data_IF_090514012713
#
_entry.id   IF_090514012713
#
_cell.length_a   1.000
_cell.length_b   1.000
_cell.length_c   1.000
_cell.angle_alpha   90.00
_cell.angle_beta   90.00
_cell.angle_gamma   90.00
#
_symmetry.space_group_name_H-M   'P 1'
#
loop_
_entity.id
_entity.type
_entity.pdbx_description
1 polymer ?
#
# COMPACT_ATOMS: atom_id res chain seq x y z
N UNK A 1 -9.70 7.82 -16.69
CA UNK A 1 -9.86 9.03 -17.23
C UNK A 1 -9.24 9.83 -15.85
N UNK A 2 -10.61 9.58 -14.73
CA UNK A 2 -10.37 10.58 -13.42
C UNK A 2 -9.38 10.24 -12.75
N UNK A 3 -8.94 8.96 -12.65
CA UNK A 3 -8.30 8.79 -11.60
C UNK A 3 -6.32 9.22 -12.06
N UNK A 4 -6.12 9.02 -13.03
CA UNK A 4 -5.10 9.59 -14.26
C UNK A 4 -5.29 11.26 -13.78
N UNK A 5 -6.28 11.77 -13.88
CA UNK A 5 -6.76 13.32 -13.60
C UNK A 5 -5.96 13.96 -12.26
N UNK A 6 -6.50 12.92 -11.33
CA UNK A 6 -6.80 13.79 -9.99
C UNK A 6 -6.29 12.95 -8.62
N UNK A 7 -5.67 11.82 -9.34
CA UNK A 7 -4.75 10.93 -8.39
C UNK A 7 -5.51 9.59 -7.01
N UNK A 8 -6.77 9.56 -7.74
CA UNK A 8 -7.81 9.31 -7.03
C UNK A 8 -8.03 7.62 -7.07
N UNK A 9 -7.66 7.09 -6.23
CA UNK A 9 -8.43 5.47 -6.35
C UNK A 9 -9.11 5.03 -7.22
N UNK A 10 -9.17 4.59 -7.98
CA UNK A 10 -9.91 3.59 -8.69
C UNK A 10 -10.54 1.96 -8.39
N UNK A 11 -11.90 1.72 -8.30
CA UNK A 11 -12.69 0.61 -8.10
C UNK A 11 -11.87 -0.68 -8.45
N UNK A 12 -11.10 -0.57 -9.63
CA UNK A 12 -10.50 -2.23 -9.73
C UNK A 12 -8.82 -2.29 -8.87
N UNK A 13 -8.53 -0.87 -8.58
CA UNK A 13 -7.02 -1.46 -8.18
C UNK A 13 -7.44 -1.28 -6.76
N UNK A 14 -9.01 -0.93 -5.95
CA UNK A 14 -9.31 -1.55 -4.73
C UNK A 14 -9.17 -3.21 -3.92
N UNK A 15 -9.35 -4.01 -5.53
CA UNK A 15 -9.25 -5.31 -5.31
C UNK A 15 -7.75 -5.94 -5.77
N UNK A 16 -7.81 -5.23 -7.22
CA UNK A 16 -6.55 -5.55 -7.84
C UNK A 16 -5.49 -4.42 -7.00
N UNK A 17 -4.94 -4.39 -5.62
CA UNK A 17 -4.19 -3.86 -5.20
C UNK A 17 -2.69 -4.42 -5.44
N UNK A 18 -2.19 -5.02 -6.18
CA UNK A 18 -0.58 -6.10 -7.10
C UNK A 18 -0.49 -4.76 -7.99
N UNK A 19 -1.96 -4.30 -8.82
CA UNK A 19 -1.71 -4.05 -10.25
C UNK A 19 -1.76 -2.23 -10.35
N UNK A 20 -0.80 -1.81 -11.55
CA UNK A 20 -0.81 -0.64 -11.53
C UNK A 20 -2.00 -0.13 -12.36
N UNK A 21 -1.58 1.68 -12.46
CA UNK A 21 -2.56 2.18 -13.24
C UNK A 21 -3.29 2.26 -14.48
N UNK A 22 -2.08 1.81 -15.33
CA UNK A 22 -1.86 1.77 -16.99
C UNK A 22 -2.60 0.22 -16.78
N UNK A 23 -2.20 -0.90 -16.00
CA UNK A 23 -3.07 -2.12 -16.15
C UNK A 23 -4.42 -1.69 -16.08
N UNK A 24 -5.09 -0.92 -15.13
CA UNK A 24 -6.82 -1.14 -14.92
C UNK A 24 -7.11 -0.24 -16.39
N UNK A 25 -6.47 1.35 -16.99
CA UNK A 25 -6.92 1.21 -18.42
C UNK A 25 -6.66 0.74 -19.17
N UNK A 26 -5.75 -0.52 -19.62
CA UNK A 26 -5.60 -1.46 -20.56
C UNK A 26 -6.90 -2.13 -20.91
N UNK A 27 -7.45 -3.26 -19.47
CA UNK A 27 -8.53 -3.54 -19.19
C UNK A 27 -9.64 -3.03 -19.74
N UNK A 28 -9.69 -1.54 -19.67
CA UNK A 28 -10.97 -1.17 -19.76
C UNK A 28 -11.33 -0.40 -21.43
N UNK A 29 -10.13 -0.59 -21.64
CA UNK A 29 -9.88 -0.47 -23.36
C UNK A 29 -10.37 -1.63 -23.89
N UNK A 30 -9.71 -2.64 -23.61
CA UNK A 30 -10.01 -4.19 -24.17
C UNK A 30 -11.35 -4.27 -24.11
N UNK A 31 -12.12 -4.09 -23.42
CA UNK A 31 -13.23 -4.76 -22.55
C UNK A 31 -14.46 -3.19 -23.07
N UNK A 32 -14.47 -2.29 -23.19
CA UNK A 32 -15.50 -1.21 -23.38
C UNK A 32 -14.68 -0.01 -24.52
N UNK A 33 -13.62 -0.58 -25.35
CA UNK A 33 -12.87 0.72 -26.11
C UNK A 33 -12.72 2.31 -25.52
N UNK A 34 -12.54 2.07 -24.05
CA UNK A 34 -12.12 3.42 -23.31
C UNK A 34 -10.67 3.77 -24.17
N UNK A 35 -10.50 5.13 -24.24
CA UNK A 35 -9.16 5.60 -24.61
C UNK A 35 -8.06 5.08 -23.44
N UNK A 36 -6.89 4.53 -23.39
CA UNK A 36 -6.21 4.68 -22.68
C UNK A 36 -5.33 6.19 -22.05
N UNK A 37 -5.50 6.95 -21.31
CA UNK A 37 -5.11 8.00 -20.84
C UNK A 37 -3.39 7.98 -20.85
N UNK A 38 -2.86 9.40 -20.80
CA UNK A 38 -1.69 9.20 -20.80
C UNK A 38 -1.21 9.38 -19.19
N UNK A 39 -0.57 8.37 -18.46
CA UNK A 39 0.11 8.42 -17.56
C UNK A 39 1.49 8.15 -17.57
N UNK A 40 1.89 9.09 -16.25
CA UNK A 40 3.12 8.88 -15.45
C UNK A 40 4.12 7.32 -15.48
N UNK A 41 4.96 7.70 -15.65
CA UNK A 41 5.81 5.96 -15.67
C UNK A 41 5.76 5.24 -14.18
N UNK A 42 5.56 6.05 -13.13
CA UNK A 42 5.75 5.17 -11.72
C UNK A 42 3.47 4.62 -11.65
N UNK A 43 2.99 5.77 -12.53
CA UNK A 43 1.78 4.60 -12.61
C UNK A 43 1.85 3.80 -13.55
N UNK A 44 2.19 3.35 -14.31
CA UNK A 44 2.50 2.00 -15.47
C UNK A 44 3.02 1.53 -14.74
N UNK A 45 4.69 1.26 -13.95
CA UNK A 45 5.40 0.42 -13.17
C UNK A 45 5.03 -0.19 -11.65
N UNK A 46 4.29 0.47 -10.89
CA UNK A 46 4.26 1.00 -9.37
C UNK A 46 2.54 0.38 -8.95
N UNK A 47 2.36 -0.19 -8.46
CA UNK A 47 1.18 -0.61 -7.48
C UNK A 47 0.02 0.57 -7.39
N UNK A 48 -0.70 0.90 -8.01
CA UNK A 48 -1.53 2.14 -7.65
C UNK A 48 -1.73 2.30 -5.83
N UNK A 49 -1.93 1.35 -5.89
CA UNK A 49 -2.34 1.00 -4.02
C UNK A 49 -1.16 1.64 -2.95
N UNK A 50 0.55 0.80 -3.53
CA UNK A 50 1.49 0.79 -3.22
C UNK A 50 1.67 2.19 -3.27
N UNK A 51 1.80 2.92 -4.38
CA UNK A 51 1.63 4.50 -4.78
C UNK A 51 0.71 5.68 -3.54
N UNK A 52 -0.08 5.49 -3.47
CA UNK A 52 -1.03 5.88 -2.16
C UNK A 52 -0.82 5.66 -0.81
N UNK A 53 -0.45 4.48 -0.57
CA UNK A 53 -0.15 3.73 0.58
C UNK A 53 1.27 4.63 1.24
N UNK A 54 2.26 4.99 0.07
CA UNK A 54 3.67 5.39 0.51
C UNK A 54 3.62 7.08 0.13
N UNK A 55 3.09 7.35 -0.77
CA UNK A 55 3.36 9.26 -1.56
C UNK A 55 1.96 9.63 -1.26
N UNK A 56 1.31 9.09 -0.98
CA UNK A 56 -0.30 9.91 -1.17
C UNK A 56 -0.54 10.78 0.46
N UNK A 57 -1.65 11.83 0.21
CA UNK A 57 -2.08 12.36 1.19
C UNK A 57 -2.77 11.52 2.52
N UNK A 58 -2.46 12.41 4.04
CA UNK A 58 -2.93 11.18 4.66
C UNK A 58 -4.21 9.89 4.61
N UNK A 59 -5.26 10.55 3.85
CA UNK A 59 -6.67 10.51 3.55
C UNK A 59 -6.46 9.33 2.62
N UNK A 60 -5.66 9.36 1.67
CA UNK A 60 -5.35 8.69 0.71
C UNK A 60 -4.46 7.19 1.22
N UNK A 61 -3.30 7.61 2.20
CA UNK A 61 -2.51 6.38 3.10
C UNK A 61 -3.53 5.46 3.89
N UNK A 62 -4.59 6.26 4.47
CA UNK A 62 -5.20 5.73 5.24
C UNK A 62 -6.06 4.94 4.48
N UNK A 63 -7.21 5.30 3.44
CA UNK A 63 -7.94 4.40 2.58
C UNK A 63 -7.12 3.25 1.88
N UNK A 64 -6.04 3.06 1.26
CA UNK A 64 -4.78 2.64 0.81
C UNK A 64 -4.60 1.01 1.98
N UNK A 65 -4.30 1.66 3.21
CA UNK A 65 -4.36 0.59 4.05
C UNK A 65 -5.56 0.41 4.59
N UNK A 66 -6.74 0.74 4.75
CA UNK A 66 -8.04 -0.27 4.74
C UNK A 66 -8.34 -0.95 3.77
N UNK A 67 -8.08 -0.75 2.18
CA UNK A 67 -8.33 -1.61 1.47
C UNK A 67 -7.61 -3.06 1.38
N UNK A 68 -6.00 -2.21 1.47
CA UNK A 68 -4.94 -3.88 1.95
C UNK A 68 -5.28 -4.51 3.21
N UNK A 69 -6.43 -4.32 3.96
CA UNK A 69 -6.63 -5.25 5.04
C UNK A 69 -8.29 -6.28 4.60
N UNK A 70 -8.88 -5.82 3.12
CA UNK A 70 -9.89 -6.37 2.91
C UNK A 70 -9.54 -7.81 2.59
N UNK A 71 -10.93 -8.50 2.88
CA UNK A 71 -11.16 -10.32 2.02
C UNK A 71 -11.09 -10.05 0.81
N UNK A 72 -11.46 -9.18 -0.22
CA UNK A 72 -11.79 -9.08 -1.64
C UNK A 72 -10.56 -8.77 -2.71
N UNK A 73 -9.59 -7.90 -1.03
CA UNK A 73 -8.13 -7.19 -1.81
C UNK A 73 -7.23 -8.45 -1.80
N UNK A 74 -7.13 -9.23 -0.67
CA UNK A 74 -5.99 -10.44 -0.13
C UNK A 74 -6.43 -11.73 -0.89
N UNK A 75 -8.04 -12.24 -1.33
CA UNK A 75 -8.14 -13.03 -1.97
C UNK A 75 -7.65 -12.94 -3.59
N UNK A 76 -7.55 -11.69 -4.20
CA UNK A 76 -7.55 -11.23 -5.41
C UNK A 76 -6.12 -11.36 -5.63
N UNK A 77 -5.04 -10.32 -4.89
CA UNK A 77 -3.60 -9.74 -5.31
C UNK A 77 -2.84 -10.51 -4.20
N UNK A 78 -3.76 -11.67 -3.60
CA UNK A 78 -2.06 -12.38 -2.79
C UNK A 78 -2.38 -11.76 -1.01
N UNK A 79 -1.89 -11.93 -0.29
CA UNK A 79 -1.99 -11.58 1.07
C UNK A 79 -0.70 -11.72 1.71
N UNK A 80 0.69 -12.25 1.37
CA UNK A 80 1.69 -12.03 1.70
C UNK A 80 2.55 -10.72 1.66
N UNK A 81 2.42 -9.91 0.60
CA UNK A 81 3.32 -8.85 0.73
C UNK A 81 2.41 -7.43 1.10
N UNK A 82 1.26 -7.45 1.60
CA UNK A 82 0.57 -6.54 2.35
C UNK A 82 0.78 -5.31 3.55
N UNK A 83 1.68 -7.10 4.65
CA UNK A 83 2.02 -6.43 5.83
C UNK A 83 3.18 -5.97 5.92
N UNK A 84 4.07 -6.22 4.98
CA UNK A 84 5.50 -5.32 4.54
C UNK A 84 5.46 -3.87 4.25
N UNK A 85 4.34 -3.28 3.54
CA UNK A 85 4.39 -2.30 3.13
C UNK A 85 2.91 -1.03 4.33
N UNK A 86 1.85 -2.06 4.71
CA UNK A 86 1.24 -1.46 6.06
C UNK A 86 2.27 -1.35 7.45
N UNK A 87 3.54 -2.00 7.31
CA UNK A 87 4.17 -1.64 8.44
C UNK A 87 5.11 0.18 8.37
N UNK A 88 5.04 0.28 7.03
CA UNK A 88 5.50 1.37 6.70
C UNK A 88 5.01 2.82 7.31
N UNK A 89 3.67 2.51 7.36
CA UNK A 89 2.30 3.61 8.12
C UNK A 89 2.56 3.18 9.64
N UNK A 90 3.09 2.41 10.81
CA UNK A 90 3.14 2.10 11.81
C UNK A 90 3.65 3.24 12.63
N UNK A 91 4.33 4.38 11.73
CA UNK A 91 5.21 5.61 12.36
C UNK A 91 4.65 6.71 11.41
N UNK A 92 3.56 6.81 10.68
CA UNK A 92 3.12 7.57 10.05
C UNK A 92 2.64 9.00 10.94
N UNK A 93 2.85 10.21 10.56
CA UNK A 93 2.82 11.36 11.51
C UNK A 93 1.34 11.33 11.92
N UNK A 94 0.09 10.75 11.15
CA UNK A 94 -1.06 10.89 11.45
C UNK A 94 -1.62 9.57 12.71
N UNK A 95 -1.84 9.85 13.54
CA UNK A 95 -2.85 8.97 14.43
C UNK A 95 -3.48 8.17 14.12
N UNK A 96 -4.31 8.51 12.82
CA UNK A 96 -5.54 8.15 12.43
C UNK A 96 -4.65 6.95 11.28
N UNK A 97 -3.94 7.67 10.13
CA UNK A 97 -2.98 6.20 9.19
C UNK A 97 -2.71 5.49 10.47
N UNK A 98 -2.09 5.66 11.15
CA UNK A 98 -1.61 4.79 11.74
C UNK A 98 -2.19 3.40 12.60
N UNK A 99 -3.36 4.02 12.88
CA UNK A 99 -4.52 3.24 13.27
C UNK A 99 -5.05 2.35 12.42
N UNK A 100 -5.85 2.76 11.25
CA UNK A 100 -6.18 1.93 10.08
C UNK A 100 -5.22 0.92 9.72
N UNK A 101 -3.72 1.22 9.59
CA UNK A 101 -2.67 0.11 8.96
C UNK A 101 -2.85 -0.74 10.25
N UNK A 102 -2.72 -0.08 11.69
CA UNK A 102 -2.74 -1.38 12.45
C UNK A 102 -4.08 -2.19 12.61
N UNK A 103 -4.94 -1.78 12.24
CA UNK A 103 -6.47 -2.99 12.06
C UNK A 103 -6.20 -3.63 10.56
N UNK A 104 -5.80 -3.10 9.77
CA UNK A 104 -5.54 -3.47 8.64
C UNK A 104 -4.12 -4.84 9.13
N UNK A 105 -3.18 -4.15 9.11
CA UNK A 105 -2.49 -5.76 9.83
C UNK A 105 -2.85 -6.73 10.66
N UNK A 106 -3.48 -6.45 11.74
CA UNK A 106 -4.08 -7.46 12.29
C UNK A 106 -4.85 -8.61 11.75
N UNK A 107 -5.44 -7.76 10.85
CA UNK A 107 -6.07 -9.07 9.42
C UNK A 107 -5.38 -10.03 9.30
N UNK A 108 -4.26 -10.13 9.20
CA UNK A 108 -3.22 -11.06 8.12
C UNK A 108 -2.24 -11.66 9.61
N UNK A 109 -2.07 -13.34 8.68
CA UNK A 109 -1.61 -14.07 9.59
C UNK A 109 -0.29 -13.90 10.66
N UNK A 110 -0.23 -14.25 11.81
CA UNK A 110 0.91 -13.91 12.32
C UNK A 110 0.90 -12.68 12.67
N UNK A 111 -0.10 -11.43 12.69
CA UNK A 111 -0.10 -10.29 13.40
C UNK A 111 -1.60 -10.36 14.30
N UNK A 112 -2.35 -11.10 14.54
CA UNK A 112 -3.25 -11.40 15.42
C UNK A 112 -3.15 -10.65 16.86
N UNK A 113 -2.23 -11.27 17.05
CA UNK A 113 -1.67 -10.64 18.65
C UNK A 113 -0.90 -9.35 18.37
N UNK A 114 -0.62 -8.92 17.54
CA UNK A 114 0.70 -7.60 17.27
C UNK A 114 0.12 -6.72 17.75
N UNK A 115 0.82 -6.42 19.31
CA UNK A 115 0.75 -5.42 20.30
C UNK A 115 1.47 -4.15 20.01
N UNK A 116 0.21 -2.69 19.64
CA UNK A 116 0.87 -1.41 19.07
C UNK A 116 0.13 -0.61 19.97
N UNK A 117 0.39 0.35 19.83
CA UNK A 117 0.19 1.96 20.55
C UNK A 117 0.11 3.01 19.65
N UNK A 118 -0.97 3.11 18.78
CA UNK A 118 -1.06 4.09 17.45
C UNK A 118 -0.68 5.37 18.11
N UNK A 119 -0.83 6.04 19.06
CA UNK A 119 -0.91 6.83 19.69
C UNK A 119 0.92 7.35 21.22
N UNK A 120 1.64 6.22 20.76
CA UNK A 120 3.05 5.89 21.31
C UNK A 120 4.12 6.97 20.86
N UNK A 121 4.94 7.28 21.75
CA UNK A 121 6.18 8.09 20.89
C UNK A 121 6.85 7.80 19.74
N UNK A 122 7.68 8.43 19.43
CA UNK A 122 7.88 8.39 17.99
C UNK A 122 8.97 7.22 18.32
N UNK A 123 9.83 7.20 19.02
CA UNK A 123 10.43 5.90 19.34
C UNK A 123 9.77 4.60 19.32
N UNK A 124 8.91 4.64 20.09
CA UNK A 124 8.18 3.33 20.50
C UNK A 124 7.24 3.12 19.00
N UNK A 125 6.99 3.87 18.23
CA UNK A 125 6.29 3.37 17.01
C UNK A 125 7.15 3.28 15.65
N UNK A 126 8.21 3.60 15.67
CA UNK A 126 9.54 3.05 15.26
C UNK A 126 10.13 1.75 15.50
N UNK A 127 9.84 1.49 16.73
CA UNK A 127 10.73 -0.04 17.62
C UNK A 127 9.41 -0.72 16.98
N UNK A 128 8.10 -0.57 17.02
CA UNK A 128 6.52 -1.15 16.40
C UNK A 128 6.80 -1.30 14.67
N UNK A 129 7.29 -0.94 14.17
CA UNK A 129 7.67 -0.47 12.38
C UNK A 129 8.34 -1.83 12.33
N UNK A 130 9.84 -1.65 13.24
CA UNK A 130 10.65 -2.96 12.83
C UNK A 130 10.27 -4.06 13.25
N UNK A 131 9.61 -4.63 14.40
CA UNK A 131 9.29 -5.31 14.76
C UNK A 131 8.24 -6.26 13.66
N UNK A 132 7.16 -5.25 12.82
CA UNK A 132 6.30 -5.49 12.12
C UNK A 132 6.80 -6.10 10.89
N UNK A 133 8.25 -5.79 10.46
CA UNK A 133 9.05 -6.02 9.51
C UNK A 133 9.70 -7.43 9.58
N UNK A 134 9.99 -7.49 10.86
CA UNK A 134 10.46 -8.52 11.25
C UNK A 134 9.72 -9.79 11.39
N UNK A 135 8.68 -9.78 11.75
CA UNK A 135 7.62 -10.35 11.87
C UNK A 135 7.45 -10.91 10.16
N UNK A 136 6.90 -10.31 9.37
CA UNK A 136 7.00 -10.14 8.13
C UNK A 136 7.86 -11.52 7.69
N UNK A 137 9.14 -11.04 7.59
CA UNK A 137 10.75 -11.58 7.30
C UNK A 137 10.63 -13.00 7.97
N UNK A 138 10.36 -13.65 8.86
CA UNK A 138 10.04 -14.76 9.12
C UNK A 138 9.26 -15.74 9.29
N UNK A 139 8.27 -15.05 8.44
CA UNK A 139 7.12 -15.76 7.96
C UNK A 139 7.59 -16.47 6.36
N UNK A 140 8.69 -16.35 6.21
CA UNK A 140 9.61 -16.82 5.04
C UNK A 140 8.55 -16.73 3.71
N UNK A 141 9.59 -16.23 3.07
CA UNK A 141 9.62 -15.68 1.13
C UNK A 141 8.84 -17.12 0.28
N UNK A 142 8.04 -17.69 1.69
CA UNK A 142 7.73 -18.97 0.30
C UNK A 142 6.48 -18.18 -0.26
N UNK A 143 6.68 -16.92 -1.53
CA UNK A 143 5.85 -16.35 -2.44
C UNK A 143 5.74 -17.36 -3.42
N UNK A 144 4.75 -17.73 -3.49
CA UNK A 144 3.86 -19.04 -4.56
C UNK A 144 3.68 -17.75 -5.72
N UNK A 145 4.33 -17.95 -6.98
CA UNK A 145 4.25 -18.02 -8.15
C UNK A 145 4.30 -16.54 -8.98
N UNK A 146 4.99 -16.02 -8.98
CA UNK A 146 4.91 -14.65 -9.97
C UNK A 146 4.12 -12.99 -9.22
N UNK A 147 5.14 -12.66 -8.37
CA UNK A 147 4.64 -11.36 -8.09
C UNK A 147 4.36 -10.35 -9.04
N UNK A 148 3.48 -9.89 -8.84
CA UNK A 148 3.40 -8.40 -9.84
C UNK A 148 4.37 -8.00 -9.81
N UNK A 149 5.33 -7.43 -11.08
CA UNK A 149 6.30 -6.94 -11.45
C UNK A 149 6.23 -5.25 -10.34
N UNK A 150 4.93 -4.79 -10.31
CA UNK A 150 4.62 -3.50 -9.62
C UNK A 150 4.72 -3.33 -8.22
N UNK A 151 5.19 -4.66 -7.73
CA UNK A 151 5.26 -4.64 -6.02
C UNK A 151 5.81 -4.05 -5.26
N UNK A 152 7.37 -3.77 -6.02
CA UNK A 152 8.52 -2.99 -4.99
C UNK A 152 8.78 -4.35 -4.80
N UNK A 153 9.09 -5.29 -5.00
CA UNK A 153 9.36 -7.01 -4.75
C UNK A 153 10.18 -7.63 -6.01
N UNK A 154 11.40 -7.76 -5.43
CA UNK A 154 12.33 -8.83 -6.54
C UNK A 154 11.65 -10.44 -6.34
N UNK A 155 12.66 -10.85 -7.43
CA UNK A 155 12.06 -12.05 -7.96
C UNK A 155 12.19 -13.51 -6.03
N UNK A 156 13.34 -12.84 -5.85
CA UNK A 156 13.11 -13.70 -4.05
C UNK A 156 12.12 -12.94 -3.16
N UNK A 157 11.52 -11.88 -3.21
CA UNK A 157 10.22 -11.49 -2.04
C UNK A 157 11.14 -10.21 -1.53
N UNK A 158 12.16 -9.78 -1.77
CA UNK A 158 13.14 -8.53 -1.30
C UNK A 158 12.68 -7.29 -1.44
N UNK A 159 12.27 -6.01 -1.02
CA UNK A 159 12.16 -4.69 -0.90
C UNK A 159 12.93 -4.45 -2.01
N UNK A 160 12.55 -3.56 -3.11
CA UNK A 160 13.00 -3.18 -3.66
C UNK A 160 13.49 -1.27 -2.98
N UNK A 161 14.43 -1.49 -1.69
CA UNK A 161 14.59 -0.26 -0.67
C UNK A 161 14.83 0.79 -1.14
N UNK A 162 15.67 1.38 -2.01
CA UNK A 162 15.56 2.67 -3.10
C UNK A 162 14.39 2.61 -3.99
N UNK A 163 13.39 2.37 -4.24
CA UNK A 163 12.27 2.78 -4.91
C UNK A 163 11.53 2.75 -3.78
N UNK A 164 11.54 2.02 -2.80
CA UNK A 164 10.68 2.30 -1.13
C UNK A 164 10.85 3.91 -0.92
N UNK A 165 12.14 3.80 -0.65
CA UNK A 165 12.71 5.61 -0.02
C UNK A 165 12.12 6.38 -1.17
N UNK A 166 12.10 6.47 -2.38
CA UNK A 166 11.89 7.34 -3.14
C UNK A 166 10.17 7.82 -3.53
N UNK A 167 9.71 6.67 -2.96
CA UNK A 167 7.97 7.08 -2.54
C UNK A 167 7.75 7.90 -1.76
N UNK A 168 8.52 6.89 -0.18
CA UNK A 168 8.40 7.96 0.92
C UNK A 168 8.98 9.41 1.11
N UNK A 169 9.89 9.59 0.83
CA UNK A 169 10.71 10.62 0.10
C UNK A 169 9.54 11.46 -0.48
N UNK A 170 8.67 11.55 -1.65
CA UNK A 170 7.52 12.03 -1.94
C UNK A 170 6.30 12.36 -0.87
N UNK A 171 6.02 11.62 0.02
CA UNK A 171 5.13 11.58 0.87
C UNK A 171 4.36 13.09 1.16
N UNK A 172 3.13 13.10 0.81
CA UNK A 172 2.08 14.22 1.53
C UNK A 172 1.58 13.97 2.32
N UNK A 173 2.69 14.74 3.33
CA UNK A 173 2.42 15.50 4.51
C UNK A 173 1.69 16.46 5.08
N UNK A 174 1.26 17.36 3.96
CA UNK A 174 0.09 18.63 3.91
C UNK A 174 -0.81 18.52 5.21
N UNK A 175 -1.07 19.38 6.27
CA UNK A 175 -1.82 19.07 7.43
C UNK A 175 -3.11 18.87 7.05
N UNK A 176 -3.99 18.28 7.09
CA UNK A 176 -4.88 18.04 7.21
C UNK A 176 -6.34 19.20 7.87
N UNK A 177 -6.70 19.71 7.62
CA UNK A 177 -7.59 20.63 8.85
C UNK A 177 -9.24 20.41 8.61
N UNK A 178 -9.79 19.85 9.79
CA UNK A 178 -11.22 19.48 8.95
C UNK A 178 -11.52 20.93 9.32
N UNK A 179 -12.70 21.73 8.80
CA UNK A 179 -13.38 22.89 8.64
C UNK A 179 -14.67 22.18 9.63
N UNK A 180 -15.25 23.19 10.78
CA UNK A 180 -16.28 22.64 11.38
C UNK A 180 -17.63 23.53 10.65
#
# INVERSE_FOLDING_TARGET
AASAATGRPNACNLCHADQSLQWTAEFLNEWYEKPIPEVANEDQEISSVLKHLLQGDAGQRALAAWHLGWPSSKDVSGHHWQPRFLAELLDDPYAAVRYVAYKALKSFSGFESFGYDYVASDKQLQEAQSRAVVIWEKQGNAFPEAQSPQLLLNDSGRVHSEQLQALLDKRDDTPIRLRE
#
